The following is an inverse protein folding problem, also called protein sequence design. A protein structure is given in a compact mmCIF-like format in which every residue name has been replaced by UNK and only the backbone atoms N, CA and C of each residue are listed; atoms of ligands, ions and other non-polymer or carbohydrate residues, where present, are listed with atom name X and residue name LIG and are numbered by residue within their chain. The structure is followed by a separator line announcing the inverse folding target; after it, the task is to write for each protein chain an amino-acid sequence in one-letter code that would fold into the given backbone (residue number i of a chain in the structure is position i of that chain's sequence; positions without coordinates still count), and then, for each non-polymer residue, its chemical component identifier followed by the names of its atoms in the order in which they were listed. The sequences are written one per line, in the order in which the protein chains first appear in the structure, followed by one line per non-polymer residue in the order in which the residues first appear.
data_IF_251132730136
#
_entry.id   IF_251132730136
#
_cell.length_a   1.000
_cell.length_b   1.000
_cell.length_c   1.000
_cell.angle_alpha   90.00
_cell.angle_beta   90.00
_cell.angle_gamma   90.00
#
_symmetry.space_group_name_H-M   'P 1'
#
loop_
_entity.id
_entity.type
_entity.pdbx_description
1 polymer ?
#
# COMPACT_ATOMS: atom_id res chain seq x y z
N UNK A 1 1.10 -6.56 15.10
CA UNK A 1 0.93 -6.30 14.13
C UNK A 1 0.39 -7.00 12.64
N UNK A 2 -0.34 -7.17 11.99
CA UNK A 2 -0.51 -8.29 11.03
C UNK A 2 0.33 -7.88 9.61
N UNK A 3 0.56 -6.57 9.97
CA UNK A 3 1.57 -5.80 8.20
C UNK A 3 2.79 -6.49 8.74
N UNK A 4 3.88 -6.78 8.32
CA UNK A 4 5.31 -6.73 8.04
C UNK A 4 5.65 -6.07 6.78
N UNK A 5 6.71 -5.29 7.09
CA UNK A 5 6.97 -4.04 5.98
C UNK A 5 8.85 -4.12 6.19
N UNK A 6 9.47 -3.98 5.03
CA UNK A 6 10.78 -4.44 5.08
C UNK A 6 10.84 -2.98 3.41
N UNK A 7 12.06 -2.14 3.86
CA UNK A 7 12.52 -1.03 2.90
C UNK A 7 13.96 -1.65 1.97
N UNK A 8 13.48 -1.72 1.06
CA UNK A 8 14.52 -2.03 -0.22
C UNK A 8 15.16 -0.61 -0.63
N UNK A 9 16.29 -0.21 0.05
CA UNK A 9 16.85 1.05 -0.56
C UNK A 9 17.56 1.32 -2.07
N UNK A 10 17.94 -0.05 -2.02
CA UNK A 10 18.40 -0.27 -4.20
C UNK A 10 16.99 0.03 -4.87
N UNK A 11 16.11 -0.84 -4.80
CA UNK A 11 14.86 -0.83 -5.24
C UNK A 11 13.96 0.38 -4.97
N UNK A 12 14.06 1.44 -4.20
CA UNK A 12 13.43 2.77 -3.95
C UNK A 12 11.96 2.05 -3.06
N UNK A 13 11.70 0.62 -3.17
CA UNK A 13 10.37 -0.05 -2.67
C UNK A 13 10.38 -0.32 -1.40
N UNK A 14 8.96 -0.58 -0.60
CA UNK A 14 8.40 -0.66 0.32
C UNK A 14 7.90 -2.25 0.18
N UNK A 15 8.83 -2.96 0.80
CA UNK A 15 7.75 -4.66 0.27
C UNK A 15 6.82 -4.66 1.72
N UNK A 16 5.62 -4.72 1.58
CA UNK A 16 4.31 -5.27 3.16
C UNK A 16 3.93 -6.40 2.87
N UNK A 17 3.69 -7.12 3.70
CA UNK A 17 3.18 -8.33 3.64
C UNK A 17 2.37 -8.29 4.73
N UNK A 18 0.89 -8.39 4.44
CA UNK A 18 -0.53 -8.41 5.13
C UNK A 18 -1.00 -10.21 5.71
N UNK A 19 -0.72 -10.39 6.85
CA UNK A 19 -1.14 -11.90 7.63
C UNK A 19 -1.87 -11.71 8.37
N UNK A 20 -2.59 -13.05 8.64
CA UNK A 20 -3.98 -13.13 9.37
C UNK A 20 -5.12 -12.12 9.76
N UNK A 21 -5.73 -12.07 10.19
CA UNK A 21 -6.64 -11.07 10.50
C UNK A 21 -6.50 -9.79 10.76
N UNK A 22 -6.76 -8.64 9.65
CA UNK A 22 -6.32 -7.24 9.34
C UNK A 22 -7.42 -6.68 10.53
N UNK A 23 -7.07 -5.73 11.63
CA UNK A 23 -8.27 -4.89 11.95
C UNK A 23 -7.74 -3.32 11.35
N UNK A 24 -8.84 -2.75 11.54
CA UNK A 24 -9.06 -1.31 11.00
C UNK A 24 -7.54 -0.09 11.19
N UNK A 25 -7.14 -1.00 12.74
CA UNK A 25 -6.39 0.18 12.81
C UNK A 25 -4.87 -0.12 12.36
N UNK A 26 -4.63 -1.59 11.73
CA UNK A 26 -3.38 -2.08 11.64
C UNK A 26 -2.79 -1.12 10.23
N UNK A 27 -3.80 -1.03 9.31
CA UNK A 27 -3.21 -0.10 8.43
C UNK A 27 -2.57 1.05 8.60
N UNK A 28 -3.57 1.73 9.39
CA UNK A 28 -3.20 3.17 9.75
C UNK A 28 -1.65 3.33 10.61
N UNK A 29 -1.96 2.29 11.74
CA UNK A 29 -0.40 1.88 12.04
C UNK A 29 0.73 1.43 11.74
N UNK A 30 0.23 1.09 10.51
CA UNK A 30 1.35 0.50 9.12
C UNK A 30 1.87 2.28 8.66
N UNK A 31 1.14 2.54 8.71
CA UNK A 31 1.12 4.22 7.80
C UNK A 31 2.29 4.82 8.62
N UNK A 32 2.01 5.10 10.23
CA UNK A 32 2.72 5.82 10.90
C UNK A 32 3.87 5.08 11.58
N UNK A 33 4.04 4.17 11.12
CA UNK A 33 5.10 3.36 11.41
C UNK A 33 6.40 3.44 10.54
N UNK A 34 5.71 3.33 9.26
CA UNK A 34 6.44 3.73 7.47
C UNK A 34 7.35 5.70 7.89
N UNK A 35 6.26 5.85 8.15
CA UNK A 35 5.96 7.64 8.44
C UNK A 35 7.47 7.74 9.19
N UNK A 36 7.68 7.30 10.29
CA UNK A 36 8.72 7.64 11.21
C UNK A 36 9.75 6.54 10.74
N UNK A 37 9.83 5.65 10.05
CA UNK A 37 10.76 4.65 10.14
C UNK A 37 12.36 5.68 9.89
N UNK A 38 13.21 5.25 9.76
CA UNK A 38 14.41 6.03 9.47
C UNK A 38 15.09 6.11 7.85
N UNK A 39 14.77 5.11 7.39
CA UNK A 39 14.89 5.18 6.26
C UNK A 39 13.66 5.46 4.93
N UNK A 40 12.84 5.90 5.11
CA UNK A 40 11.45 6.41 4.57
C UNK A 40 11.90 7.71 4.07
N UNK A 41 11.76 8.06 2.83
CA UNK A 41 12.09 8.73 1.73
C UNK A 41 10.75 9.19 0.66
N UNK A 42 10.58 10.38 0.60
CA UNK A 42 9.37 10.79 -0.01
C UNK A 42 9.86 10.18 -1.63
N UNK A 43 8.98 9.91 -2.42
CA UNK A 43 9.10 9.15 -3.59
C UNK A 43 9.14 7.70 -3.93
N UNK A 44 9.45 6.93 -2.54
CA UNK A 44 9.83 5.49 -2.32
C UNK A 44 8.20 4.66 -3.11
N UNK A 45 8.01 4.03 -3.64
CA UNK A 45 6.87 2.69 -4.13
C UNK A 45 7.01 2.06 -2.91
N UNK A 46 5.66 1.46 -2.68
CA UNK A 46 5.01 0.46 -2.06
C UNK A 46 4.62 -1.31 -2.62
N UNK A 47 4.77 -2.21 -2.52
CA UNK A 47 4.20 -3.01 -2.94
C UNK A 47 3.80 -3.54 -1.27
N UNK A 48 2.17 -4.08 -1.36
CA UNK A 48 1.68 -4.53 -0.14
C UNK A 48 1.09 -5.98 -0.63
N UNK A 49 1.27 -7.36 0.04
CA UNK A 49 1.09 -8.10 -0.52
C UNK A 49 -0.26 -8.69 0.54
N UNK A 50 -1.46 -9.30 0.05
CA UNK A 50 -2.94 -9.37 0.64
C UNK A 50 -3.09 -10.91 0.17
N UNK A 51 -2.13 -12.15 -0.06
CA UNK A 51 -2.35 -13.14 -0.18
C UNK A 51 -3.15 -14.00 1.04
N UNK A 52 -1.68 -13.69 1.95
CA UNK A 52 -2.25 -14.52 3.51
C UNK A 52 -3.41 -13.91 4.77
N UNK A 53 -4.00 -12.50 3.99
CA UNK A 53 -4.63 -12.11 4.87
C UNK A 53 -6.16 -12.83 5.11
N UNK A 54 -6.40 -13.00 6.21
CA UNK A 54 -7.88 -12.82 6.77
C UNK A 54 -9.41 -11.79 6.57
N UNK A 55 -10.26 -12.14 5.92
CA UNK A 55 -11.05 -11.44 5.75
C UNK A 55 -11.80 -10.91 6.60
N UNK A 56 -12.12 -11.59 7.88
CA UNK A 56 -12.98 -11.54 8.83
C UNK A 56 -13.28 -10.41 9.10
N UNK A 57 -12.27 -9.38 9.58
CA UNK A 57 -12.32 -7.92 9.81
C UNK A 57 -12.25 -6.49 9.31
N UNK A 58 -11.85 -6.82 8.24
CA UNK A 58 -11.57 -5.85 7.01
C UNK A 58 -13.49 -5.58 6.21
N UNK A 59 -13.71 -4.15 6.51
CA UNK A 59 -14.73 -3.88 6.05
C UNK A 59 -14.94 -2.78 5.44
N UNK A 60 -15.78 -2.62 4.38
CA UNK A 60 -16.00 -1.49 3.63
C UNK A 60 -16.03 -0.13 4.67
N UNK A 61 -16.25 -0.38 5.50
CA UNK A 61 -16.60 0.77 6.41
C UNK A 61 -14.66 1.27 6.95
N UNK A 62 -14.19 0.64 6.83
CA UNK A 62 -12.98 0.33 7.39
C UNK A 62 -12.30 0.92 5.87
N UNK A 63 -12.65 0.29 5.06
CA UNK A 63 -11.86 0.94 4.00
C UNK A 63 -11.53 2.50 3.60
N UNK A 64 -13.46 3.28 4.25
CA UNK A 64 -13.56 4.92 4.40
C UNK A 64 -12.89 5.52 5.39
N UNK A 65 -12.73 4.72 6.70
CA UNK A 65 -11.51 5.15 7.14
C UNK A 65 -10.41 5.32 6.81
N UNK A 66 -9.59 4.41 6.63
CA UNK A 66 -8.77 4.51 5.63
C UNK A 66 -8.22 5.55 4.57
N UNK A 67 -8.67 5.61 3.84
CA UNK A 67 -9.23 6.93 3.25
C UNK A 67 -8.68 7.87 3.49
N UNK A 68 -9.97 8.48 4.46
CA UNK A 68 -9.87 9.40 5.14
C UNK A 68 -9.06 9.93 5.88
N UNK A 69 -7.80 8.89 6.48
CA UNK A 69 -6.53 9.28 7.17
C UNK A 69 -5.94 9.46 6.04
N UNK A 70 -5.65 8.46 5.00
CA UNK A 70 -4.80 8.66 3.91
C UNK A 70 -5.30 10.61 3.40
N UNK A 71 -6.37 10.89 3.02
CA UNK A 71 -5.96 12.32 3.31
C UNK A 71 -5.54 12.87 4.13
N UNK A 72 -5.81 12.88 5.08
CA UNK A 72 -5.17 13.60 6.39
C UNK A 72 -3.61 13.85 6.19
N UNK A 73 -3.13 12.51 5.94
CA UNK A 73 -1.40 12.72 6.09
C UNK A 73 -0.61 12.85 4.95
N UNK A 74 -1.35 13.37 3.63
CA UNK A 74 -1.42 13.57 2.15
C UNK A 74 -0.08 14.12 2.12
N UNK A 75 0.23 15.46 2.68
CA UNK A 75 1.62 16.10 2.74
C UNK A 75 2.56 15.53 3.37
N UNK A 76 2.53 14.76 4.63
CA UNK A 76 3.38 13.91 4.92
C UNK A 76 3.88 12.49 4.12
N UNK A 77 3.04 11.86 3.86
CA UNK A 77 2.93 10.59 3.23
C UNK A 77 2.54 10.43 1.29
N UNK A 78 4.14 11.14 0.49
CA UNK A 78 4.87 11.30 -0.66
C UNK A 78 5.00 9.87 -1.40
N UNK A 79 4.41 8.76 -1.29
CA UNK A 79 4.75 7.81 -2.37
C UNK A 79 4.59 8.29 -3.26
N UNK A 80 5.14 7.45 -3.98
CA UNK A 80 5.50 7.86 -5.76
C UNK A 80 4.09 6.62 -6.34
N UNK A 81 4.43 5.28 -6.35
CA UNK A 81 3.18 4.40 -6.59
C UNK A 81 3.30 2.91 -5.72
N UNK A 82 1.55 2.28 -5.21
CA UNK A 82 1.46 1.65 -4.29
C UNK A 82 0.60 0.82 -5.53
N UNK A 83 1.66 -0.43 -5.16
CA UNK A 83 0.86 -1.74 -5.84
C UNK A 83 0.29 -2.45 -4.51
N UNK A 84 -0.97 -3.38 -4.58
CA UNK A 84 -1.74 -3.99 -3.87
C UNK A 84 -1.98 -5.51 -4.78
N UNK A 85 -1.00 -6.12 -4.24
CA UNK A 85 -1.72 -7.91 -4.64
C UNK A 85 -2.64 -8.35 -4.04
N UNK A 86 -3.90 -8.52 -4.33
CA UNK A 86 -4.89 -9.08 -3.45
C UNK A 86 -6.03 -10.36 -4.73
N UNK A 87 -5.29 -11.16 -4.23
CA UNK A 87 -5.83 -12.82 -5.40
C UNK A 87 -7.37 -13.03 -4.50
N UNK A 88 -7.67 -13.09 -3.18
CA UNK A 88 -8.65 -13.39 -2.79
C UNK A 88 -10.09 -12.24 -3.67
N UNK A 89 -11.14 -12.93 -4.25
CA UNK A 89 -11.65 -11.70 -4.89
C UNK A 89 -12.60 -10.64 -4.05
N UNK A 90 -13.33 -10.85 -2.61
CA UNK A 90 -13.43 -9.83 -1.60
C UNK A 90 -12.23 -8.85 -0.93
N UNK A 91 -11.39 -9.54 -1.07
CA UNK A 91 -9.68 -8.51 -0.97
C UNK A 91 -9.91 -7.32 -2.05
N UNK A 92 -9.64 -7.85 -3.33
CA UNK A 92 -9.64 -7.43 -4.50
C UNK A 92 -10.89 -6.35 -4.63
N UNK A 93 -12.09 -6.67 -4.46
CA UNK A 93 -13.04 -5.78 -3.93
C UNK A 93 -13.12 -4.74 -3.42
N UNK A 94 -12.37 -4.98 -1.91
CA UNK A 94 -12.04 -4.01 -0.99
C UNK A 94 -11.12 -2.69 -1.64
N UNK A 95 -10.12 -3.69 -1.38
CA UNK A 95 -9.07 -3.24 -1.99
C UNK A 95 -9.34 -1.88 -3.24
N UNK A 96 -9.93 -1.84 -4.32
CA UNK A 96 -10.82 -1.63 -5.73
C UNK A 96 -11.29 -0.55 -4.82
N UNK A 97 -12.27 -0.69 -3.96
CA UNK A 97 -13.19 0.19 -3.13
C UNK A 97 -12.29 1.53 -2.45
N UNK A 98 -11.34 1.28 -1.64
CA UNK A 98 -10.02 2.37 -1.41
C UNK A 98 -9.46 3.09 -2.60
N UNK A 99 -8.70 2.56 -4.02
CA UNK A 99 -8.76 3.25 -5.01
C UNK A 99 -9.56 3.75 -5.44
N UNK A 100 -10.94 4.09 -5.18
CA UNK A 100 -11.88 4.84 -5.69
C UNK A 100 -11.90 5.82 -4.93
N UNK A 101 -12.22 5.64 -3.68
CA UNK A 101 -12.32 6.33 -2.61
C UNK A 101 -11.34 7.63 -2.19
N UNK A 102 -10.01 7.02 -2.78
CA UNK A 102 -8.96 7.84 -2.06
C UNK A 102 -8.29 9.21 -3.11
N UNK A 103 -8.12 10.14 -2.52
CA UNK A 103 -7.63 11.38 -3.33
C UNK A 103 -6.32 11.18 -3.96
N UNK A 104 -5.42 11.80 -5.42
CA UNK A 104 -4.14 11.82 -5.41
C UNK A 104 -3.17 12.33 -4.21
N UNK A 105 -2.13 12.25 -3.58
CA UNK A 105 -1.18 12.41 -5.19
C UNK A 105 -0.63 10.90 -5.63
N UNK A 106 -0.69 9.82 -4.92
CA UNK A 106 0.16 8.79 -5.64
C UNK A 106 -0.63 7.96 -6.25
N UNK A 107 -0.02 7.51 -7.15
CA UNK A 107 -0.79 6.39 -8.07
C UNK A 107 -1.18 5.04 -7.16
N UNK A 108 -1.98 4.39 -7.51
CA UNK A 108 -2.57 3.37 -6.81
C UNK A 108 -3.22 2.25 -7.60
N UNK A 109 -2.73 0.95 -7.95
CA UNK A 109 -3.48 -0.22 -8.12
C UNK A 109 -3.45 -1.37 -7.77
N UNK A 110 -4.42 -1.95 -7.92
CA UNK A 110 -4.67 -3.79 -7.43
C UNK A 110 -4.66 -4.11 -8.54
N UNK A 111 -3.61 -5.52 -8.03
CA UNK A 111 -3.40 -6.71 -8.94
C UNK A 111 -3.89 -7.78 -8.29
N UNK A 112 -4.31 -8.67 -9.56
CA UNK A 112 -4.11 -10.35 -9.02
C UNK A 112 -2.94 -11.02 -9.23
N UNK A 113 -1.84 -10.43 -9.94
CA UNK A 113 -0.58 -11.17 -9.85
C UNK A 113 0.62 -10.46 -9.25
N UNK A 114 1.29 -11.12 -8.48
CA UNK A 114 2.83 -9.98 -8.27
C UNK A 114 3.38 -9.52 -9.07
N UNK A 115 3.63 -10.54 -10.09
CA UNK A 115 4.52 -9.91 -11.56
C UNK A 115 3.74 -9.24 -12.27
N UNK A 116 2.79 -8.97 -12.24
CA UNK A 116 2.21 -7.37 -12.68
C UNK A 116 2.30 -6.02 -11.69
N UNK A 117 2.22 -6.42 -10.44
CA UNK A 117 2.44 -5.54 -9.61
C UNK A 117 4.26 -4.97 -9.81
N UNK A 118 4.76 -5.60 -9.96
CA UNK A 118 6.53 -5.70 -9.86
C UNK A 118 6.62 -4.96 -11.15
N UNK A 119 6.19 -5.42 -12.47
CA UNK A 119 6.49 -4.56 -13.60
C UNK A 119 6.00 -3.20 -13.51
N UNK A 120 4.90 -3.19 -13.05
CA UNK A 120 4.58 -1.63 -12.86
C UNK A 120 5.01 -0.96 -12.00
N UNK A 121 5.61 -1.32 -10.76
CA UNK A 121 6.66 -0.66 -10.03
C UNK A 121 7.80 -0.27 -10.76
N UNK A 122 8.31 -1.43 -11.15
CA UNK A 122 9.25 -0.83 -11.94
C UNK A 122 9.51 -0.14 -13.45
N UNK A 123 8.64 -0.38 -14.22
CA UNK A 123 8.09 0.90 -15.13
C UNK A 123 8.28 2.24 -14.47
N UNK A 124 7.84 2.83 -13.32
CA UNK A 124 8.18 3.96 -12.92
C UNK A 124 9.56 4.41 -12.47
N UNK A 125 10.23 3.72 -12.06
CA UNK A 125 11.51 3.76 -11.61
C UNK A 125 12.38 3.84 -12.92
N UNK A 126 11.97 3.38 -14.00
CA UNK A 126 12.84 3.88 -14.91
C UNK A 126 12.55 5.19 -15.49
N UNK A 127 11.19 5.65 -15.49
CA UNK A 127 10.44 7.12 -15.57
C UNK A 127 11.16 7.94 -14.58
N UNK A 128 11.18 7.47 -13.83
CA UNK A 128 11.95 9.12 -13.05
C UNK A 128 13.03 9.40 -13.37
N UNK A 129 13.19 10.87 -13.59
CA UNK A 129 14.50 11.63 -14.14
C UNK A 129 15.64 11.16 -13.29
N UNK A 130 16.56 10.42 -13.98
CA UNK A 130 18.01 10.00 -12.69
C UNK A 130 18.42 11.89 -12.44
N UNK A 131 18.98 11.68 -10.71
CA UNK A 131 19.19 12.63 -10.63
C UNK A 131 20.18 14.08 -11.43
#
# INVERSE_FOLDING_TARGET
MPIHFSIDEAAACVHAQVTGPLQEADPIHFIETLLDHPAYRPGLSVRVDCDALSVRDFTSVAVGRLAAFTRKVQGRFKLSRVAVVARQPVVFGLVRMYEMLREPPHEFRVFREHAEADAWLEERASEAPGP
#
